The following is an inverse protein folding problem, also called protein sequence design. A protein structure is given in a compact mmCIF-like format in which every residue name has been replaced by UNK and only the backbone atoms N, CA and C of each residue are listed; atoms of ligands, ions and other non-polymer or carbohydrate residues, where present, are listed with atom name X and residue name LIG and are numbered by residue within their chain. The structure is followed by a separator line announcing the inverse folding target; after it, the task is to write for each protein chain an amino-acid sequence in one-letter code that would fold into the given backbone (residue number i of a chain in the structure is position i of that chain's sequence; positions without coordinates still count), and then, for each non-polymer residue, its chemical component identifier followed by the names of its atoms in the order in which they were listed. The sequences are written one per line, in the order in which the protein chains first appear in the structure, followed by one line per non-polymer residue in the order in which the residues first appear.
data_IF_844570131807
#
_entry.id   IF_844570131807
#
_cell.length_a   1.000
_cell.length_b   1.000
_cell.length_c   1.000
_cell.angle_alpha   90.00
_cell.angle_beta   90.00
_cell.angle_gamma   90.00
#
_symmetry.space_group_name_H-M   'P 1'
#
loop_
_entity.id
_entity.type
_entity.pdbx_description
1 polymer ?
#
# COMPACT_ATOMS: atom_id res chain seq x y z
N UNK A 1 -15.22 -18.76 0.57
CA UNK A 1 -13.85 -17.92 1.27
C UNK A 1 -12.71 -18.66 1.00
N UNK A 2 -13.00 -19.99 0.86
CA UNK A 2 -11.83 -20.82 1.58
C UNK A 2 -10.28 -20.77 0.09
N UNK A 3 -10.99 -20.74 -0.59
CA UNK A 3 -10.21 -20.28 -2.03
C UNK A 3 -9.54 -18.99 -2.29
N UNK A 4 -9.98 -18.10 -1.44
CA UNK A 4 -9.87 -16.88 -0.79
C UNK A 4 -8.35 -16.86 0.40
N UNK A 5 -8.58 -17.22 1.13
CA UNK A 5 -7.92 -17.56 2.37
C UNK A 5 -6.45 -18.33 1.53
N UNK A 6 -6.77 -19.31 1.03
CA UNK A 6 -5.95 -20.22 -0.27
C UNK A 6 -4.56 -18.93 -0.54
N UNK A 7 -5.60 -18.49 -1.61
CA UNK A 7 -4.69 -17.17 -2.24
C UNK A 7 -3.63 -15.75 -1.43
N UNK A 8 -4.86 -15.85 -0.65
CA UNK A 8 -4.30 -14.91 0.93
C UNK A 8 -2.95 -15.15 1.22
N UNK A 9 -2.80 -16.18 2.14
CA UNK A 9 -1.94 -17.01 2.29
C UNK A 9 -0.59 -17.19 1.72
N UNK A 10 -0.96 -17.65 0.14
CA UNK A 10 0.29 -17.73 -0.66
C UNK A 10 0.91 -16.35 -0.68
N UNK A 11 0.03 -15.18 -1.42
CA UNK A 11 0.46 -14.07 -1.33
C UNK A 11 1.53 -13.57 -0.50
N UNK A 12 0.66 -13.92 0.63
CA UNK A 12 1.51 -12.89 1.84
C UNK A 12 2.74 -13.52 1.97
N UNK A 13 3.27 -14.86 1.99
CA UNK A 13 4.18 -15.94 2.41
C UNK A 13 5.20 -15.46 1.38
N UNK A 14 4.78 -15.10 0.00
CA UNK A 14 5.65 -14.94 -1.30
C UNK A 14 6.08 -13.67 -1.40
N UNK A 15 5.51 -12.36 -0.86
CA UNK A 15 5.64 -11.06 -0.94
C UNK A 15 7.15 -10.90 -0.49
N UNK A 16 7.71 -10.23 -1.37
CA UNK A 16 9.14 -9.79 -0.85
C UNK A 16 8.82 -8.26 -1.18
N UNK A 17 9.16 -8.01 -0.34
CA UNK A 17 8.91 -5.97 -0.47
C UNK A 17 10.91 -5.93 -0.05
N UNK A 18 11.53 -5.86 -0.60
CA UNK A 18 13.06 -5.44 -0.47
C UNK A 18 12.97 -4.03 -0.14
N UNK A 19 12.17 -3.10 0.04
CA UNK A 19 12.16 -2.00 0.86
C UNK A 19 10.84 -1.96 1.65
N UNK A 20 10.58 -1.25 2.82
CA UNK A 20 9.43 -0.88 3.83
C UNK A 20 9.01 0.20 3.19
N UNK A 21 7.98 0.80 2.66
CA UNK A 21 7.59 2.25 1.99
C UNK A 21 7.32 3.04 3.04
N UNK A 22 8.32 4.40 3.61
CA UNK A 22 7.93 5.09 4.64
C UNK A 22 6.29 5.53 4.66
N UNK A 23 5.42 5.85 3.63
CA UNK A 23 4.35 5.43 4.06
C UNK A 23 3.61 4.85 5.13
N UNK A 24 3.94 3.44 5.34
CA UNK A 24 3.42 2.47 6.07
C UNK A 24 3.45 3.06 7.64
N UNK A 25 4.25 4.28 7.88
CA UNK A 25 4.25 4.91 9.75
C UNK A 25 3.19 5.97 9.37
N UNK A 26 3.49 6.50 8.47
CA UNK A 26 2.45 8.02 8.27
C UNK A 26 1.24 8.05 8.46
N UNK A 27 0.46 6.29 8.32
CA UNK A 27 -0.91 5.92 8.06
C UNK A 27 -1.76 5.80 9.59
N UNK A 28 -2.60 6.33 9.62
CA UNK A 28 -3.56 6.50 10.70
C UNK A 28 -4.67 4.77 10.64
N UNK A 29 -3.84 3.71 11.05
CA UNK A 29 -4.39 2.41 10.84
C UNK A 29 -5.18 2.45 11.90
N UNK A 30 -5.52 3.64 12.59
CA UNK A 30 -6.66 2.86 13.42
C UNK A 30 -8.26 3.25 12.67
N UNK A 31 -7.64 4.52 11.33
CA UNK A 31 -9.07 4.28 10.68
C UNK A 31 -9.71 3.29 10.08
N UNK A 32 -11.06 2.76 10.60
CA UNK A 32 -11.52 2.25 9.12
C UNK A 32 -12.07 1.95 8.49
N UNK A 33 -11.73 2.83 7.78
CA UNK A 33 -11.88 2.96 6.18
C UNK A 33 -10.69 3.78 5.59
N UNK A 34 -9.92 3.34 4.64
CA UNK A 34 -8.65 3.81 4.49
C UNK A 34 -8.41 3.04 2.59
N UNK A 35 -7.97 4.16 2.51
CA UNK A 35 -7.68 4.33 0.84
C UNK A 35 -6.21 5.07 0.28
N UNK A 36 -5.91 4.27 -0.41
CA UNK A 36 -4.23 3.51 -0.78
C UNK A 36 -4.32 4.27 -2.27
N UNK A 37 -4.03 5.33 -2.50
CA UNK A 37 -4.00 6.37 -4.06
C UNK A 37 -2.25 5.67 -4.85
N UNK A 38 -2.62 5.77 -6.15
CA UNK A 38 -1.45 5.75 -6.49
C UNK A 38 -1.20 5.51 -7.93
N UNK A 39 -0.70 5.74 -8.74
CA UNK A 39 -0.04 5.46 -10.28
C UNK A 39 0.31 4.39 -10.56
N UNK A 40 -0.40 3.46 -11.55
CA UNK A 40 -0.28 2.11 -12.10
C UNK A 40 1.37 1.98 -11.60
N UNK A 41 1.69 0.89 -11.72
CA UNK A 41 3.21 -0.03 -10.89
C UNK A 41 3.87 0.71 -9.91
N UNK A 42 3.39 2.10 -8.82
CA UNK A 42 3.91 1.89 -7.64
C UNK A 42 4.08 1.29 -6.55
N UNK A 43 3.41 0.19 -6.73
CA UNK A 43 3.59 -0.90 -5.80
C UNK A 43 2.66 -0.85 -4.34
N UNK A 44 1.15 -0.19 -5.15
CA UNK A 44 0.22 -0.50 -4.08
C UNK A 44 -0.20 -1.95 -3.39
N UNK A 45 -0.35 -3.03 -4.79
CA UNK A 45 -0.55 -4.13 -4.30
C UNK A 45 0.53 -5.16 -3.04
N UNK A 46 1.53 -4.86 -3.31
CA UNK A 46 2.87 -4.75 -2.65
C UNK A 46 2.87 -4.30 -1.39
N UNK A 47 2.18 -3.20 -1.52
CA UNK A 47 2.42 -2.18 0.07
C UNK A 47 1.37 -3.05 0.84
N UNK A 48 -0.27 -3.16 0.18
CA UNK A 48 -1.09 -3.92 1.01
C UNK A 48 -1.01 -5.29 1.58
N UNK A 49 -0.08 -6.41 0.58
CA UNK A 49 0.07 -6.95 1.01
C UNK A 49 1.37 -7.39 1.86
N UNK A 50 2.66 -6.69 2.10
CA UNK A 50 3.30 -6.48 3.00
C UNK A 50 2.87 -5.64 4.28
N UNK A 51 1.73 -5.23 4.55
CA UNK A 51 1.16 -4.46 5.59
C UNK A 51 -0.02 -6.27 6.42
N UNK A 52 0.03 -6.40 5.68
CA UNK A 52 -0.82 -7.98 6.00
C UNK A 52 -0.20 -8.90 6.25
N UNK A 53 1.30 -9.04 5.69
CA UNK A 53 2.75 -10.11 6.09
C UNK A 53 2.82 -9.31 7.91
N UNK A 54 3.26 -7.89 8.02
CA UNK A 54 3.90 -7.43 9.15
C UNK A 54 2.89 -7.59 10.37
N UNK A 55 1.40 -7.58 10.15
CA UNK A 55 0.25 -6.64 11.06
C UNK A 55 -0.43 -8.68 11.38
N UNK A 56 -0.75 -9.20 10.66
CA UNK A 56 -1.00 -10.56 10.15
C UNK A 56 -0.57 -11.85 10.34
N UNK A 57 0.68 -11.73 9.12
CA UNK A 57 0.60 -13.11 8.67
C UNK A 57 -0.33 -13.80 7.93
N UNK A 58 -0.66 -15.02 8.02
CA UNK A 58 -1.77 -15.66 7.77
C UNK A 58 -2.75 -16.03 8.45
N UNK A 59 -2.85 -14.88 9.20
CA UNK A 59 -3.98 -14.85 10.22
C UNK A 59 -5.24 -14.88 9.55
N UNK A 60 -6.41 -15.32 10.10
CA UNK A 60 -7.69 -15.24 9.16
C UNK A 60 -8.75 -14.18 9.51
N UNK A 61 -8.07 -13.18 10.27
CA UNK A 61 -8.96 -12.44 10.93
C UNK A 61 -8.36 -11.06 9.54
N UNK A 62 -7.61 -11.17 8.53
CA UNK A 62 -6.50 -10.02 7.62
C UNK A 62 -7.49 -10.96 6.81
N UNK A 63 -8.17 -10.29 5.43
CA UNK A 63 -7.96 -11.00 4.25
C UNK A 63 -7.57 -10.08 3.07
N UNK A 64 -6.66 -10.62 2.16
CA UNK A 64 -6.42 -9.59 0.87
C UNK A 64 -7.61 -10.44 -0.53
N UNK A 65 -8.11 -9.62 -1.17
CA UNK A 65 -8.76 -9.67 -2.23
C UNK A 65 -8.60 -8.38 -3.53
N UNK A 66 -8.17 -9.49 -4.60
CA UNK A 66 -8.40 -8.71 -5.55
C UNK A 66 -9.75 -8.75 -6.43
N UNK A 67 -10.09 -6.74 -6.57
CA UNK A 67 -11.42 -6.50 -7.75
C UNK A 67 -11.64 -7.38 -9.09
N UNK A 68 -10.49 -7.46 -9.38
CA UNK A 68 -10.02 -8.06 -11.30
C UNK A 68 -10.66 -9.76 -11.30
N UNK A 69 -11.19 -10.24 -9.66
CA UNK A 69 -11.39 -11.89 -10.08
C UNK A 69 -12.77 -11.25 -10.47
N UNK A 70 -13.38 -13.05 -10.98
CA UNK A 70 -14.22 -12.66 -11.84
C UNK A 70 -15.41 -13.49 -10.82
N UNK A 71 -15.23 -13.49 -9.95
CA UNK A 71 -15.95 -13.90 -8.48
C UNK A 71 -16.59 -12.71 -8.29
N UNK A 72 -16.28 -11.68 -8.25
CA UNK A 72 -16.54 -10.26 -8.14
C UNK A 72 -17.83 -9.57 -9.05
N UNK A 73 -17.74 -10.68 -10.10
CA UNK A 73 -18.89 -10.29 -11.19
C UNK A 73 -20.27 -11.04 -11.05
N UNK A 74 -20.39 -11.46 -9.66
CA UNK A 74 -21.64 -12.64 -9.74
C UNK A 74 -21.78 -12.37 -8.42
N UNK A 75 -20.99 -11.55 -7.15
CA UNK A 75 -21.36 -11.83 -5.85
C UNK A 75 -20.79 -10.11 -5.20
N UNK A 76 -21.80 -9.29 -4.79
CA UNK A 76 -21.30 -8.10 -4.36
C UNK A 76 -20.31 -7.82 -3.18
N UNK A 77 -19.49 -6.58 -3.10
CA UNK A 77 -18.24 -6.40 -2.09
C UNK A 77 -19.28 -6.92 -1.18
N UNK A 78 -20.42 -6.13 -0.67
CA UNK A 78 -21.49 -6.01 0.80
C UNK A 78 -21.66 -7.81 1.01
N UNK A 79 -21.91 -8.32 0.04
CA UNK A 79 -22.08 -10.06 0.45
C UNK A 79 -21.34 -10.32 1.04
N UNK A 80 -20.01 -10.48 0.25
CA UNK A 80 -18.56 -10.94 0.50
C UNK A 80 -17.95 -10.65 1.92
N UNK A 81 -18.14 -9.28 1.92
CA UNK A 81 -17.76 -8.74 3.78
C UNK A 81 -18.52 -9.08 4.65
N UNK A 82 -20.00 -9.62 4.20
CA UNK A 82 -21.12 -10.25 5.18
C UNK A 82 -20.17 -11.29 5.66
N UNK A 83 -19.74 -12.26 4.54
CA UNK A 83 -19.97 -13.39 4.73
C UNK A 83 -18.18 -13.65 5.70
N UNK A 84 -17.34 -12.53 4.77
CA UNK A 84 -15.98 -12.47 5.70
C UNK A 84 -16.19 -12.24 7.29
N UNK A 85 -17.33 -11.55 7.61
CA UNK A 85 -17.31 -10.91 8.97
C UNK A 85 -17.94 -11.77 10.10
N UNK A 86 -19.04 -12.53 9.30
CA UNK A 86 -19.70 -14.14 10.18
C UNK A 86 -18.42 -15.24 10.29
N UNK A 87 -17.36 -14.97 9.50
CA UNK A 87 -16.26 -16.20 9.52
C UNK A 87 -15.22 -15.29 10.96
N UNK A 88 -15.71 -14.04 11.42
CA UNK A 88 -14.84 -14.00 12.33
C UNK A 88 -13.56 -12.70 12.13
N UNK A 89 -13.42 -12.87 10.24
CA UNK A 89 -12.62 -11.24 9.53
C UNK A 89 -13.05 -10.01 10.13
N UNK A 90 -11.63 -8.92 10.24
CA UNK A 90 -11.40 -7.93 11.09
C UNK A 90 -11.08 -6.86 9.73
N UNK A 91 -10.11 -7.07 8.91
CA UNK A 91 -9.54 -6.41 8.15
C UNK A 91 -9.44 -7.19 6.83
N UNK A 92 -10.16 -6.24 5.83
CA UNK A 92 -10.43 -6.49 4.74
C UNK A 92 -9.24 -5.41 3.63
N UNK A 93 -8.46 -6.46 2.99
CA UNK A 93 -7.66 -5.58 1.94
C UNK A 93 -8.31 -5.72 1.02
N UNK A 94 -8.93 -4.68 -0.11
CA UNK A 94 -9.15 -4.87 -1.24
C UNK A 94 -8.23 -3.99 -2.44
N UNK A 95 -7.85 -4.79 -3.17
CA UNK A 95 -6.76 -4.19 -4.94
C UNK A 95 -7.58 -4.09 -5.63
N UNK A 96 -7.55 -2.76 -6.03
CA UNK A 96 -8.51 -2.26 -7.25
C UNK A 96 -9.48 -2.17 -7.76
N UNK A 97 -9.88 -1.90 -6.69
CA UNK A 97 -11.33 -1.57 -5.78
C UNK A 97 -12.68 -0.53 -6.85
N UNK A 98 -11.47 0.23 -8.10
CA UNK A 98 -12.43 0.74 -9.11
C UNK A 98 -12.93 0.14 -10.25
N UNK A 99 -12.27 -1.34 -9.92
CA UNK A 99 -13.55 -2.44 -11.20
C UNK A 99 -14.44 -2.60 -10.84
N UNK A 100 -14.79 -3.11 -9.58
CA UNK A 100 -16.51 -2.88 -9.14
C UNK A 100 -17.21 -1.42 -9.58
N UNK A 101 -18.36 -1.71 -10.50
CA UNK A 101 -19.63 -0.43 -10.71
C UNK A 101 -19.88 -0.25 -9.90
N UNK A 102 -19.97 0.94 -8.83
CA UNK A 102 -20.62 1.35 -7.63
C UNK A 102 -19.78 0.71 -6.13
N UNK A 103 -18.42 0.80 -6.34
CA UNK A 103 -17.97 0.60 -5.31
C UNK A 103 -17.52 1.71 -4.19
N UNK A 104 -17.89 3.00 -4.11
CA UNK A 104 -18.00 3.48 -3.55
C UNK A 104 -18.82 3.70 -2.18
N UNK A 105 -20.54 3.50 -3.00
CA UNK A 105 -21.53 2.58 -2.59
C UNK A 105 -21.49 1.34 -1.43
N UNK A 106 -21.09 0.79 -2.16
CA UNK A 106 -20.51 -0.88 -1.54
C UNK A 106 -19.03 -0.32 -0.78
N UNK A 107 -18.47 0.23 -0.23
CA UNK A 107 -18.14 0.62 0.46
C UNK A 107 -18.26 1.37 1.75
N UNK A 108 -19.37 3.07 1.45
CA UNK A 108 -19.85 3.18 2.67
C UNK A 108 -20.79 2.28 3.13
N UNK A 109 -21.70 1.32 2.30
CA UNK A 109 -22.53 0.18 2.78
C UNK A 109 -21.71 -1.12 3.96
N UNK A 110 -20.26 -0.95 3.73
CA UNK A 110 -19.50 -1.71 4.26
C UNK A 110 -19.44 -1.38 5.15
N UNK A 111 -19.24 0.29 5.25
CA UNK A 111 -19.06 0.79 6.78
C UNK A 111 -19.81 0.88 7.85
N UNK A 112 -21.10 1.15 7.46
CA UNK A 112 -22.35 1.34 7.88
C UNK A 112 -23.11 0.13 8.51
N UNK A 113 -23.27 -1.04 7.81
CA UNK A 113 -23.29 -2.07 8.41
C UNK A 113 -22.75 -3.25 8.99
N UNK A 114 -20.97 -3.14 8.60
CA UNK A 114 -20.32 -3.69 9.39
C UNK A 114 -19.22 -3.38 10.53
N UNK A 115 -19.42 -2.49 11.54
CA UNK A 115 -19.05 -1.43 12.70
C UNK A 115 -17.58 -1.62 12.92
N UNK A 116 -17.37 -3.28 12.88
CA UNK A 116 -16.14 -3.85 13.84
C UNK A 116 -15.41 -3.81 12.54
N UNK A 117 -15.52 -4.01 10.90
CA UNK A 117 -14.86 -4.64 10.02
C UNK A 117 -14.37 -3.22 9.23
N UNK A 118 -12.76 -3.26 9.49
CA UNK A 118 -11.60 -2.41 9.01
C UNK A 118 -11.33 -2.97 7.39
N UNK A 119 -11.99 -1.72 6.66
CA UNK A 119 -11.27 -2.08 5.05
C UNK A 119 -10.23 -1.09 4.73
N UNK A 120 -9.41 -1.60 3.95
CA UNK A 120 -8.32 -1.17 3.03
C UNK A 120 -8.24 -0.88 1.55
N UNK A 121 -8.21 0.07 0.99
CA UNK A 121 -8.46 -0.77 -0.39
C UNK A 121 -7.18 0.50 -1.34
N UNK A 122 -7.41 -0.15 -2.09
CA UNK A 122 -6.39 0.73 -3.15
C UNK A 122 -6.83 1.18 -4.51
N UNK A 123 -6.72 1.98 -4.87
CA UNK A 123 -6.93 2.97 -6.26
C UNK A 123 -6.33 3.43 -6.84
N UNK A 124 -6.79 3.71 -8.50
CA UNK A 124 -5.72 5.12 -9.15
C UNK A 124 -5.58 6.02 -8.55
N UNK A 125 -4.53 7.20 -8.85
CA UNK A 125 -4.31 8.13 -8.49
C UNK A 125 -5.13 9.02 -9.34
N UNK A 126 -5.95 9.12 -10.42
CA UNK A 126 -6.73 9.83 -11.17
C UNK A 126 -8.09 9.86 -9.84
N UNK A 127 -8.39 8.67 -9.14
CA UNK A 127 -9.74 8.78 -7.90
C UNK A 127 -9.40 10.03 -7.00
N UNK A 128 -10.59 10.95 -7.22
CA UNK A 128 -10.71 11.74 -6.66
C UNK A 128 -11.83 11.36 -5.43
N UNK A 129 -11.47 10.54 -4.81
CA UNK A 129 -11.93 10.08 -3.55
C UNK A 129 -13.14 10.90 -2.76
N UNK A 130 -13.32 12.10 -2.57
CA UNK A 130 -13.79 13.19 -2.12
C UNK A 130 -14.96 13.80 -3.21
N UNK A 131 -14.51 14.60 -4.20
CA UNK A 131 -14.89 15.33 -5.05
C UNK A 131 -15.82 14.12 -5.98
N UNK A 132 -15.20 13.06 -6.54
CA UNK A 132 -16.52 12.41 -7.39
C UNK A 132 -16.75 11.26 -6.96
N UNK A 133 -16.78 11.14 -5.33
CA UNK A 133 -17.76 10.33 -4.21
C UNK A 133 -17.79 10.28 -3.30
N UNK A 134 -19.08 11.51 -3.17
CA UNK A 134 -19.60 12.49 -2.35
C UNK A 134 -20.03 11.61 -0.90
N UNK A 135 -20.36 9.90 -1.34
CA UNK A 135 -21.23 8.77 -0.56
C UNK A 135 -19.34 8.71 0.76
N UNK A 136 -18.57 8.81 0.23
CA UNK A 136 -17.11 8.51 0.99
C UNK A 136 -16.76 9.86 2.22
N UNK A 137 -16.88 10.90 1.49
CA UNK A 137 -16.89 12.06 2.37
C UNK A 137 -16.86 11.63 4.18
N UNK A 138 -16.22 12.31 4.73
CA UNK A 138 -16.04 11.81 5.98
C UNK A 138 -15.74 11.09 6.67
N UNK A 139 -15.98 9.61 5.87
CA UNK A 139 -15.62 8.21 6.58
C UNK A 139 -14.03 7.62 6.34
N UNK A 140 -13.82 8.19 4.83
CA UNK A 140 -12.51 7.34 4.38
C UNK A 140 -10.97 8.34 4.41
N UNK A 141 -9.91 7.90 5.24
CA UNK A 141 -8.70 8.33 5.14
C UNK A 141 -8.24 8.35 3.78
N UNK A 142 -7.56 8.95 3.08
CA UNK A 142 -6.88 8.97 2.20
C UNK A 142 -5.65 9.15 1.60
N UNK A 143 -4.42 8.04 1.59
CA UNK A 143 -3.04 8.46 1.55
C UNK A 143 -2.22 8.46 0.07
N UNK A 144 -1.67 9.24 -0.47
CA UNK A 144 -0.70 8.54 -2.20
C UNK A 144 0.40 8.17 -1.54
N UNK A 145 0.59 7.17 -1.89
CA UNK A 145 1.96 6.35 -2.59
C UNK A 145 2.44 6.75 -3.67
N UNK A 146 2.89 7.01 -3.85
CA UNK A 146 4.55 8.14 -4.32
C UNK A 146 4.86 6.58 -4.93
N UNK A 147 5.86 7.15 -6.01
CA UNK A 147 7.50 6.59 -6.57
C UNK A 147 8.02 6.60 -5.10
N UNK A 148 9.32 5.57 -5.46
CA UNK A 148 9.89 5.70 -4.32
C UNK A 148 10.76 7.10 -4.21
N UNK A 149 10.82 7.51 -2.59
CA UNK A 149 11.67 8.68 -2.04
C UNK A 149 12.97 8.36 -2.84
N UNK A 150 13.77 9.38 -2.73
CA UNK A 150 15.75 9.30 -2.88
C UNK A 150 15.98 7.95 -1.61
N UNK A 151 15.66 8.24 -0.59
CA UNK A 151 15.94 7.57 0.59
C UNK A 151 15.72 6.09 0.36
N UNK A 152 14.27 5.48 -0.04
CA UNK A 152 13.75 4.34 -0.57
C UNK A 152 14.62 3.73 -1.59
N UNK A 153 14.78 4.67 -2.35
CA UNK A 153 15.95 4.18 -3.45
C UNK A 153 17.13 3.90 -3.34
N UNK A 154 17.55 4.80 -2.47
CA UNK A 154 19.15 4.71 -2.02
C UNK A 154 18.98 3.00 -1.02
N UNK A 155 18.07 2.57 0.00
CA UNK A 155 18.19 1.81 0.91
C UNK A 155 17.70 0.69 -0.25
N UNK A 156 17.20 0.73 -1.20
CA UNK A 156 16.81 -0.77 -2.28
C UNK A 156 18.51 -1.10 -3.22
N UNK A 157 18.96 0.00 -3.69
CA UNK A 157 20.02 -0.23 -4.18
C UNK A 157 21.54 -0.82 -3.42
N UNK A 158 21.47 -0.19 -2.22
CA UNK A 158 22.53 -0.33 -0.98
C UNK A 158 22.50 -1.59 -0.23
N UNK A 159 21.32 -2.13 -0.22
CA UNK A 159 20.52 -2.78 0.87
C UNK A 159 21.20 -2.25 2.51
N UNK A 160 21.38 -0.90 2.36
CA UNK A 160 21.36 0.21 3.71
C UNK A 160 20.01 0.24 4.30
N UNK A 161 19.89 0.72 5.35
CA UNK A 161 18.55 0.75 6.21
C UNK A 161 18.82 2.89 6.75
N UNK A 162 18.76 3.37 5.44
CA UNK A 162 19.43 4.80 6.07
C UNK A 162 18.22 5.40 6.55
N UNK A 163 17.76 6.29 8.28
CA UNK A 163 17.03 6.63 8.93
C UNK A 163 16.65 8.08 8.03
N UNK A 164 15.55 8.55 8.24
CA UNK A 164 14.79 9.71 7.99
C UNK A 164 15.82 10.53 9.14
N UNK A 165 16.28 12.14 8.78
CA UNK A 165 16.78 12.88 9.69
C UNK A 165 16.11 14.27 9.71
N UNK A 166 15.81 14.75 10.63
CA UNK A 166 15.14 15.90 11.17
C UNK A 166 15.57 17.10 10.59
N UNK A 167 15.53 18.54 10.40
CA UNK A 167 16.12 19.55 9.56
C UNK A 167 17.07 19.71 10.93
N UNK A 168 16.93 19.54 12.02
CA UNK A 168 17.67 19.93 13.20
C UNK A 168 19.00 18.75 13.21
N UNK A 169 18.57 17.94 12.94
CA UNK A 169 19.87 16.63 12.71
C UNK A 169 20.47 16.51 11.91
N UNK A 170 19.93 17.56 10.82
CA UNK A 170 21.09 17.32 9.52
C UNK A 170 21.57 18.87 10.10
N UNK A 171 21.26 20.08 9.92
CA UNK A 171 21.81 20.79 10.33
C UNK A 171 23.05 21.23 11.61
N UNK A 172 22.67 19.89 12.86
CA UNK A 172 23.72 19.44 13.73
C UNK A 172 24.68 18.93 13.81
N UNK A 173 24.15 17.74 12.84
CA UNK A 173 25.21 16.62 12.26
C UNK A 173 25.28 16.12 10.76
N UNK A 174 25.32 17.59 10.11
CA UNK A 174 25.78 17.17 8.18
C UNK A 174 27.24 16.48 8.18
N UNK A 175 28.00 16.66 8.81
CA UNK A 175 29.04 16.42 8.51
C UNK A 175 29.30 14.76 8.17
N UNK A 176 29.01 14.39 9.19
CA UNK A 176 28.71 12.62 9.74
C UNK A 176 27.59 12.38 9.19
N UNK A 177 26.29 12.57 8.34
CA UNK A 177 25.86 12.41 8.02
C UNK A 177 26.15 12.13 6.22
N UNK A 178 26.41 13.06 5.74
CA UNK A 178 27.22 13.06 3.98
C UNK A 178 28.01 12.36 4.07
N UNK A 179 29.63 11.68 5.40
CA UNK A 179 30.38 11.01 5.37
C UNK A 179 29.88 9.87 5.19
N UNK A 180 28.64 9.38 5.39
CA UNK A 180 27.88 8.00 5.71
C UNK A 180 26.85 8.17 4.19
N UNK A 181 26.44 9.04 3.44
CA UNK A 181 25.46 8.38 2.74
C UNK A 181 26.62 8.66 1.29
N UNK A 182 27.26 10.35 1.38
CA UNK A 182 27.94 10.63 -0.22
C UNK A 182 28.42 9.20 -0.72
N UNK A 183 29.19 8.39 -0.32
CA UNK A 183 30.12 7.09 -0.91
C UNK A 183 29.23 6.52 -1.71
N UNK A 184 27.54 6.22 -0.83
CA UNK A 184 26.86 5.83 -1.67
C UNK A 184 26.13 6.17 -2.96
N UNK A 185 25.86 7.47 -2.71
CA UNK A 185 25.36 8.57 -3.45
C UNK A 185 26.11 8.64 -5.24
N UNK A 186 27.56 8.55 -4.66
CA UNK A 186 28.61 8.42 -5.92
C UNK A 186 29.07 7.34 -6.66
N UNK A 187 28.43 6.49 -5.97
CA UNK A 187 28.24 4.52 -6.85
C UNK A 187 27.24 4.63 -7.50
N UNK A 188 25.63 5.68 -7.33
CA UNK A 188 24.90 5.39 -8.36
C UNK A 188 25.04 6.16 -9.19
N UNK A 189 25.82 7.29 -8.75
CA UNK A 189 25.91 8.13 -10.01
C UNK A 189 26.67 7.64 -11.15
N UNK A 190 27.49 6.99 -11.36
CA UNK A 190 28.48 6.16 -12.09
C UNK A 190 27.78 4.64 -12.70
N UNK A 191 26.58 4.28 -11.94
CA UNK A 191 26.01 3.35 -12.31
C UNK A 191 24.96 3.50 -13.55
N UNK A 192 24.86 5.15 -13.34
CA UNK A 192 22.89 5.57 -14.27
C UNK A 192 23.64 6.73 -14.94
N UNK A 193 25.33 6.54 -15.79
CA UNK A 193 25.48 7.40 -16.43
C UNK A 193 25.57 6.44 -17.70
N UNK A 194 24.49 7.55 -19.03
CA UNK A 194 24.48 6.41 -19.99
C UNK A 194 26.08 6.47 -20.28
N UNK A 195 26.29 5.51 -21.08
CA UNK A 195 28.18 5.09 -21.51
C UNK A 195 28.18 6.32 -23.29
N UNK A 196 28.46 7.30 -22.50
CA UNK A 196 28.82 8.42 -23.18
C UNK A 196 28.92 6.88 -24.85
N UNK A 197 28.63 7.52 -26.00
CA UNK A 197 29.27 6.70 -27.27
C UNK A 197 30.71 7.35 -27.39
N UNK A 198 31.51 6.84 -27.41
CA UNK A 198 32.94 7.08 -27.96
C UNK A 198 33.04 7.89 -29.65
N UNK A 199 33.69 9.22 -29.43
CA UNK A 199 33.50 10.05 -30.61
C UNK A 199 34.06 9.11 -31.77
N UNK A 200 33.63 8.24 -33.14
CA UNK A 200 34.24 7.84 -34.10
C UNK A 200 35.23 8.90 -34.52
#
# INVERSE_FOLDING_TARGET
MEAFYRTHSYLVEHTTAPVRRDLMDDIDWSARLIGIKGTRGVGKTTFLLQYAKEKFGTDRSCLFVNMNNFYFSQVSLVDFAGEFVKRGGKVLLIDQVFKLPGWSQDLRTCYERYPQLKIVFSGSSVMRLKDENPELNGIVKSYNLRGFSFREFLNLQTGNHFPSYSLEEILTNHEHIVKTILPHILSLIHISEPTRPEPI
#
